data_IF_863936469438
#
_entry.id   IF_863936469438
#
_cell.length_a   1.000
_cell.length_b   1.000
_cell.length_c   1.000
_cell.angle_alpha   90.00
_cell.angle_beta   90.00
_cell.angle_gamma   90.00
#
_symmetry.space_group_name_H-M   'P 1'
#
loop_
_entity.id
_entity.type
_entity.pdbx_description
1 polymer ?
#
# COMPACT_ATOMS: atom_id res chain seq x y z
N UNK A 1 -1.73 -12.30 -12.02
CA UNK A 1 -2.13 -13.29 -12.56
C UNK A 1 -2.96 -13.21 -13.60
N UNK A 2 -3.07 -14.36 -14.66
CA UNK A 2 -3.87 -14.26 -16.16
C UNK A 2 -5.32 -14.48 -15.12
N UNK A 3 -6.40 -13.84 -15.11
CA UNK A 3 -7.60 -14.14 -15.02
C UNK A 3 -8.02 -14.38 -13.28
N UNK A 4 -7.20 -13.24 -12.92
CA UNK A 4 -7.48 -12.58 -11.47
C UNK A 4 -8.14 -11.22 -11.60
N UNK A 5 -9.54 -10.55 -11.19
CA UNK A 5 -9.97 -9.67 -11.10
C UNK A 5 -9.27 -8.37 -11.37
N UNK A 6 -9.33 -7.35 -12.33
CA UNK A 6 -8.42 -6.24 -11.79
C UNK A 6 -8.29 -5.48 -11.00
N UNK A 7 -7.30 -4.50 -10.24
CA UNK A 7 -7.27 -4.36 -8.94
C UNK A 7 -8.45 -2.88 -9.12
N UNK A 8 -9.45 -2.48 -10.21
CA UNK A 8 -10.16 -1.30 -10.09
C UNK A 8 -11.60 -2.05 -9.42
N UNK A 9 -11.76 -2.92 -8.97
CA UNK A 9 -12.54 -3.56 -7.76
C UNK A 9 -12.04 -2.98 -6.06
N UNK A 10 -10.95 -3.08 -6.33
CA UNK A 10 -10.67 -2.48 -4.40
C UNK A 10 -11.12 -1.61 -4.03
N UNK A 11 -11.61 -1.49 -2.72
CA UNK A 11 -11.92 -0.85 -1.82
C UNK A 11 -10.80 0.22 -1.17
N UNK A 12 -10.33 1.49 -1.91
CA UNK A 12 -9.41 2.24 -1.65
C UNK A 12 -9.76 3.35 -0.76
N UNK A 13 -9.47 3.59 0.21
CA UNK A 13 -9.50 4.84 0.71
C UNK A 13 -8.19 5.47 1.43
N UNK A 14 -7.92 6.88 1.51
CA UNK A 14 -6.95 7.31 2.03
C UNK A 14 -7.63 8.64 3.12
N UNK A 15 -6.25 9.06 3.86
CA UNK A 15 -7.25 10.60 4.66
C UNK A 15 -4.63 10.92 4.50
N UNK A 16 -5.05 12.23 4.21
CA UNK A 16 -4.01 13.09 4.68
C UNK A 16 -3.92 13.65 5.99
N UNK A 17 -3.10 13.41 6.93
CA UNK A 17 -2.94 14.69 8.35
C UNK A 17 -2.25 15.50 7.94
N UNK A 18 -3.07 16.63 8.08
CA UNK A 18 -1.93 18.26 8.13
C UNK A 18 -2.71 18.77 9.41
N UNK A 19 -2.02 19.45 10.22
CA UNK A 19 -1.71 19.99 11.12
C UNK A 19 -2.84 19.23 12.43
N UNK A 20 -2.94 18.03 12.40
CA UNK A 20 -3.83 17.27 12.99
C UNK A 20 -4.94 17.09 13.07
N UNK A 21 -5.10 17.71 11.62
CA UNK A 21 -6.89 17.20 11.07
C UNK A 21 -6.56 16.31 10.20
N UNK A 22 -7.77 15.27 9.71
CA UNK A 22 -7.54 14.52 8.97
C UNK A 22 -7.99 15.71 7.56
N UNK A 23 -7.63 15.39 6.48
CA UNK A 23 -8.05 15.65 4.93
C UNK A 23 -8.15 14.50 4.51
N UNK A 24 -9.70 14.13 3.76
CA UNK A 24 -10.48 13.45 2.70
C UNK A 24 -9.41 13.74 1.17
N UNK A 25 -8.60 12.18 0.99
CA UNK A 25 -8.72 11.87 -0.71
C UNK A 25 -9.59 11.23 -1.42
N UNK A 26 -9.88 11.79 -2.56
CA UNK A 26 -10.72 11.43 -3.36
C UNK A 26 -10.78 10.26 -3.82
N UNK A 27 -9.55 10.41 -4.57
CA UNK A 27 -8.97 9.25 -5.49
C UNK A 27 -7.55 8.65 -4.82
N UNK A 28 -7.28 7.36 -4.73
CA UNK A 28 -6.52 6.75 -4.23
C UNK A 28 -5.97 6.08 -4.74
N UNK A 29 -4.33 5.32 -5.41
CA UNK A 29 -3.99 4.76 -5.85
C UNK A 29 -2.92 3.93 -5.21
N UNK A 30 -2.77 2.65 -4.95
CA UNK A 30 -1.41 2.23 -4.70
C UNK A 30 -0.81 1.57 -5.70
N UNK A 31 0.17 1.28 -5.38
CA UNK A 31 0.65 0.36 -6.74
C UNK A 31 1.78 -0.59 -5.96
N UNK A 32 1.95 -1.97 -5.94
CA UNK A 32 3.02 -2.78 -5.48
C UNK A 32 3.93 -3.53 -5.65
N UNK A 33 5.36 -3.26 -5.82
CA UNK A 33 6.21 -4.68 -6.38
C UNK A 33 6.31 -5.64 -5.18
N UNK A 34 6.50 -6.23 -5.47
CA UNK A 34 6.58 -7.75 -4.92
C UNK A 34 7.44 -8.57 -5.05
N UNK A 35 8.07 -9.28 -4.16
CA UNK A 35 9.41 -10.36 -4.48
C UNK A 35 8.75 -11.51 -4.52
N UNK A 36 9.29 -12.52 -4.76
CA UNK A 36 8.98 -14.36 -4.83
C UNK A 36 8.21 -14.71 -3.95
N UNK A 37 8.20 -14.21 -2.71
CA UNK A 37 7.48 -15.12 -1.89
C UNK A 37 6.13 -14.02 -1.57
N UNK A 38 5.79 -13.09 -2.30
CA UNK A 38 4.27 -11.88 -2.16
C UNK A 38 5.03 -11.24 -0.90
N UNK A 39 6.07 -10.76 -0.43
CA UNK A 39 6.28 -9.80 0.04
C UNK A 39 6.28 -7.85 -0.25
N UNK A 40 5.97 -6.92 -0.01
CA UNK A 40 6.69 -5.84 -0.55
C UNK A 40 7.89 -5.53 -1.06
N UNK A 41 8.65 -4.97 -2.02
CA UNK A 41 9.44 -4.25 -2.13
C UNK A 41 9.53 -2.83 -2.35
N UNK A 42 8.52 -2.15 -2.94
CA UNK A 42 8.34 -0.70 -3.10
C UNK A 42 6.64 -0.75 -3.30
N UNK A 43 6.30 0.64 -3.29
CA UNK A 43 5.22 0.76 -3.79
C UNK A 43 5.19 2.37 -3.85
N UNK A 44 4.01 2.64 -5.21
CA UNK A 44 3.97 4.11 -5.18
C UNK A 44 2.51 4.20 -4.40
N UNK A 45 2.31 5.91 -3.91
CA UNK A 45 0.81 6.37 -3.94
C UNK A 45 0.66 7.47 -4.54
N UNK A 46 -1.09 7.01 -5.42
CA UNK A 46 -1.01 8.85 -6.12
C UNK A 46 -2.52 8.99 -5.07
N UNK A 47 -2.86 10.34 -4.82
CA UNK A 47 -3.27 10.69 -3.99
C UNK A 47 -3.86 11.92 -5.06
N UNK A 48 -5.15 11.93 -4.78
CA UNK A 48 -6.10 13.26 -5.57
C UNK A 48 -6.91 13.68 -4.52
N UNK A 49 -6.39 14.74 -4.21
CA UNK A 49 -7.49 15.91 -3.39
C UNK A 49 -8.19 16.89 -4.28
N UNK A 50 -8.97 17.04 -3.69
CA UNK A 50 -10.40 18.34 -4.06
C UNK A 50 -10.09 19.95 -4.60
N UNK A 51 -9.03 19.80 -3.89
CA UNK A 51 -8.50 21.36 -4.04
C UNK A 51 -7.04 21.20 -4.96
N UNK A 52 -6.78 20.19 -5.60
CA UNK A 52 -5.76 20.12 -6.64
C UNK A 52 -5.78 19.25 -8.27
N UNK A 53 -5.05 20.19 -9.05
CA UNK A 53 -5.53 19.66 -10.63
C UNK A 53 -4.62 17.95 -10.39
N UNK A 54 -3.51 17.89 -10.12
CA UNK A 54 -2.79 16.57 -10.34
C UNK A 54 -2.36 16.42 -8.88
N UNK A 55 -2.55 14.58 -8.85
CA UNK A 55 -2.01 13.79 -7.78
C UNK A 55 -1.01 14.09 -6.88
N UNK A 56 -1.03 14.30 -5.65
CA UNK A 56 0.39 14.15 -4.83
C UNK A 56 0.76 12.69 -5.13
N UNK A 57 2.20 12.56 -5.28
CA UNK A 57 2.91 11.22 -5.38
C UNK A 57 3.88 10.86 -4.30
N UNK A 58 3.91 9.66 -3.73
CA UNK A 58 4.44 9.26 -2.66
C UNK A 58 5.28 7.81 -3.47
N UNK A 59 6.75 7.41 -3.45
CA UNK A 59 7.39 6.51 -2.94
C UNK A 59 7.92 5.77 -1.98
N UNK A 60 7.99 4.75 -1.96
CA UNK A 60 8.39 3.66 -0.86
C UNK A 60 9.03 2.64 -0.97
N UNK A 61 10.15 2.27 -0.10
CA UNK A 61 11.47 0.90 -0.31
C UNK A 61 11.11 0.30 0.93
N UNK A 62 11.09 -0.39 1.04
CA UNK A 62 11.14 -1.34 1.97
C UNK A 62 12.56 -1.41 3.55
N UNK A 63 13.14 -1.24 4.59
CA UNK A 63 13.91 -1.06 5.46
C UNK A 63 14.15 -2.30 5.97
N UNK A 64 13.18 -2.57 6.64
CA UNK A 64 13.02 -4.00 7.29
C UNK A 64 11.47 -4.64 7.33
N UNK A 65 11.55 -5.87 7.48
CA UNK A 65 10.24 -6.26 7.50
C UNK A 65 10.04 -7.53 8.00
N UNK A 66 8.81 -8.00 8.68
CA UNK A 66 8.58 -9.90 8.72
C UNK A 66 7.61 -10.30 8.22
N UNK A 67 7.48 -11.21 8.26
CA UNK A 67 6.35 -12.07 7.80
C UNK A 67 5.64 -13.25 9.34
N UNK A 68 4.08 -12.89 9.23
CA UNK A 68 3.54 -14.03 10.01
C UNK A 68 2.77 -14.69 9.16
N UNK A 69 2.60 -16.12 9.82
CA UNK A 69 1.94 -16.94 9.06
C UNK A 69 0.44 -17.38 10.29
N UNK A 70 -0.43 -16.73 10.09
CA UNK A 70 -1.93 -17.22 10.52
C UNK A 70 -2.86 -18.56 10.13
N UNK A 71 -3.68 -19.02 10.70
CA UNK A 71 -4.70 -19.63 10.43
C UNK A 71 -5.32 -19.25 8.85
N UNK A 72 -5.24 -19.67 7.55
CA UNK A 72 -5.69 -19.04 6.40
C UNK A 72 -5.08 -17.60 6.44
N UNK A 73 -4.51 -17.04 6.78
CA UNK A 73 -4.24 -15.54 6.35
C UNK A 73 -2.35 -15.80 6.78
N UNK A 74 -1.72 -15.03 5.77
CA UNK A 74 -0.24 -14.73 5.92
C UNK A 74 -0.26 -13.40 5.97
N UNK A 75 0.93 -12.97 6.85
CA UNK A 75 0.54 -11.42 7.38
C UNK A 75 1.56 -10.62 6.93
N UNK A 76 2.58 -9.94 5.88
CA UNK A 76 3.14 -8.90 5.91
C UNK A 76 3.52 -7.39 6.41
N UNK A 77 4.36 -7.57 7.06
CA UNK A 77 4.63 -6.45 7.76
C UNK A 77 5.74 -5.52 7.69
N UNK A 78 6.49 -4.29 7.10
CA UNK A 78 7.34 -4.25 6.30
C UNK A 78 7.52 -2.18 7.28
N UNK A 79 8.24 -1.65 6.97
CA UNK A 79 8.71 -0.72 7.62
C UNK A 79 9.52 0.24 6.10
N UNK A 80 8.62 1.17 5.67
CA UNK A 80 9.17 1.92 4.52
C UNK A 80 9.65 2.97 4.65
N UNK A 81 10.85 3.10 3.47
CA UNK A 81 11.41 4.72 3.82
C UNK A 81 10.55 5.22 2.05
N UNK A 82 9.60 5.87 2.39
CA UNK A 82 8.60 6.73 1.96
C UNK A 82 9.44 8.51 1.64
N UNK A 83 9.34 8.59 0.04
CA UNK A 83 9.43 9.66 -0.28
C UNK A 83 7.97 10.65 -0.82
N UNK A 84 8.20 11.66 -0.65
CA UNK A 84 6.56 12.80 -1.34
C UNK A 84 7.44 14.25 -1.18
N UNK A 85 7.49 14.63 -2.39
CA UNK A 85 8.20 16.25 -3.22
C UNK A 85 9.68 16.15 -2.03
N UNK A 86 10.30 16.73 -1.54
CA UNK A 86 11.34 16.66 -0.91
C UNK A 86 11.13 16.22 0.57
N UNK A 87 10.33 15.74 0.73
CA UNK A 87 10.34 15.00 2.03
C UNK A 87 10.49 13.74 2.00
N UNK A 88 11.32 13.06 3.53
CA UNK A 88 11.53 11.38 3.46
C UNK A 88 10.67 11.48 4.69
N UNK A 89 10.21 10.28 4.91
CA UNK A 89 10.08 9.91 6.33
C UNK A 89 9.74 8.53 6.40
N UNK A 90 9.66 7.64 7.65
CA UNK A 90 9.38 5.84 7.55
C UNK A 90 7.51 6.22 7.96
N UNK A 91 7.05 5.06 7.13
CA UNK A 91 5.90 4.54 7.17
C UNK A 91 5.78 2.99 7.30
N UNK A 92 4.48 2.17 7.78
CA UNK A 92 4.01 1.25 7.91
C UNK A 92 3.20 0.70 6.62
N UNK A 93 3.78 -0.21 6.13
CA UNK A 93 2.95 -0.89 5.19
C UNK A 93 2.85 -2.81 5.35
N UNK A 94 1.17 -2.88 5.81
CA UNK A 94 0.61 -4.08 5.89
C UNK A 94 0.01 -4.63 4.91
N UNK A 95 0.28 -6.15 4.60
CA UNK A 95 -0.49 -6.79 3.52
C UNK A 95 -0.68 -8.10 4.66
N UNK A 96 -2.12 -8.27 4.49
CA UNK A 96 -3.02 -9.46 4.68
C UNK A 96 -3.39 -10.32 3.47
N UNK A 97 -2.33 -11.21 3.10
CA UNK A 97 -3.05 -12.37 2.21
C UNK A 97 -3.95 -13.73 2.86
N UNK A 98 -5.12 -13.72 2.30
CA UNK A 98 -5.56 -14.97 2.61
C UNK A 98 -5.10 -15.75 1.44
N UNK A 99 -5.25 -17.45 2.11
CA UNK A 99 -4.85 -18.29 1.83
C UNK A 99 -5.78 -19.03 1.50
N UNK A 100 -6.17 -19.05 -0.05
CA UNK A 100 -7.46 -20.20 -0.36
C UNK A 100 -7.02 -21.63 0.20
N UNK A 101 -7.75 -22.50 0.27
CA UNK A 101 -7.65 -23.42 0.86
C UNK A 101 -7.04 -24.40 -0.48
N UNK A 102 -5.86 -24.96 -0.47
CA UNK A 102 -5.68 -26.46 -1.68
C UNK A 102 -7.16 -26.48 -1.74
N UNK A 103 -7.16 -27.20 -3.44
CA UNK A 103 -8.33 -27.55 -3.86
C UNK A 103 -8.03 -28.95 -3.22
N UNK A 104 -9.30 -29.99 -3.24
CA UNK A 104 -8.68 -31.33 -2.82
C UNK A 104 -8.68 -32.12 -3.91
#
# INVERSE_FOLDING_TARGET
>A
PRGAPGHGQEEVAAWLLHDGKPKSVEDARISTVYDGDGRQRSAGLELWLADEDFPRRASGSVLAGSSLQLEGVDVHAAIFRWRMDSREAAGAYELWVRREPEAA
#
